data_IF_242943128913
#
_entry.id   IF_242943128913
#
_cell.length_a   1.000
_cell.length_b   1.000
_cell.length_c   1.000
_cell.angle_alpha   90.00
_cell.angle_beta   90.00
_cell.angle_gamma   90.00
#
_symmetry.space_group_name_H-M   'P 1'
#
loop_
_entity.id
_entity.type
_entity.pdbx_description
1 polymer ?
#
# COMPACT_ATOMS: atom_id res chain seq x y z
N UNK A 1 14.95 -19.55 -11.16
CA UNK A 1 13.71 -18.83 -10.42
C UNK A 1 14.11 -19.65 -8.74
N UNK A 2 14.20 -18.90 -8.06
CA UNK A 2 14.63 -18.74 -6.73
C UNK A 2 13.71 -20.01 -6.25
N UNK A 3 13.77 -20.95 -5.45
CA UNK A 3 13.23 -21.60 -4.02
C UNK A 3 12.71 -20.44 -3.25
N UNK A 4 11.13 -21.54 -2.78
CA UNK A 4 10.81 -20.65 -1.75
C UNK A 4 11.60 -20.67 -0.47
N UNK A 5 12.76 -21.14 -0.67
CA UNK A 5 13.71 -21.13 0.60
C UNK A 5 14.92 -20.05 0.93
N UNK A 6 14.88 -19.73 -1.10
CA UNK A 6 15.91 -18.69 -1.33
C UNK A 6 15.14 -17.33 -0.89
N UNK A 7 14.02 -17.12 -1.43
CA UNK A 7 13.65 -15.78 -1.47
C UNK A 7 12.92 -15.36 0.73
N UNK A 8 12.75 -16.33 0.90
CA UNK A 8 12.72 -16.63 2.70
C UNK A 8 14.14 -15.48 2.89
N UNK A 9 15.07 -16.34 2.74
CA UNK A 9 16.33 -15.86 3.00
C UNK A 9 16.39 -14.55 2.75
N UNK A 10 16.17 -13.80 1.58
CA UNK A 10 16.42 -12.52 1.13
C UNK A 10 15.21 -11.75 1.89
N UNK A 11 14.15 -11.96 2.72
CA UNK A 11 13.33 -11.24 3.33
C UNK A 11 13.44 -11.66 4.61
N UNK A 12 14.62 -12.36 5.42
CA UNK A 12 15.24 -12.56 6.51
C UNK A 12 16.39 -11.26 6.53
N UNK A 13 17.09 -11.17 5.54
CA UNK A 13 18.37 -10.20 5.41
C UNK A 13 17.78 -9.03 5.62
N UNK A 14 16.78 -8.71 4.79
CA UNK A 14 16.37 -7.26 4.84
C UNK A 14 15.33 -7.43 6.36
N UNK A 15 14.50 -7.89 6.98
CA UNK A 15 14.31 -7.71 8.35
C UNK A 15 15.95 -7.83 9.31
N UNK A 16 16.74 -8.27 9.15
CA UNK A 16 18.05 -8.21 9.76
C UNK A 16 18.52 -6.96 9.68
N UNK A 17 18.77 -6.52 8.81
CA UNK A 17 18.83 -5.19 8.29
C UNK A 17 18.61 -4.08 9.13
N UNK A 18 17.31 -4.18 8.65
CA UNK A 18 16.29 -3.32 9.81
C UNK A 18 15.96 -3.49 10.72
N UNK A 19 16.46 -4.49 11.59
CA UNK A 19 16.54 -4.34 13.17
C UNK A 19 17.66 -3.97 13.58
N UNK A 20 18.65 -4.28 13.34
CA UNK A 20 19.77 -3.91 13.42
C UNK A 20 20.12 -2.04 13.24
N UNK A 21 19.68 -1.77 12.14
CA UNK A 21 19.70 -0.20 11.72
C UNK A 21 19.09 0.64 13.14
N UNK A 22 17.76 -0.44 13.55
CA UNK A 22 16.83 0.31 14.76
C UNK A 22 16.83 0.05 15.87
N UNK A 23 17.68 -0.95 16.04
CA UNK A 23 18.02 -1.93 17.22
C UNK A 23 16.58 -2.19 17.73
N UNK A 24 15.71 -2.87 16.76
CA UNK A 24 14.82 -3.57 16.90
C UNK A 24 14.64 -4.77 17.27
N UNK A 25 14.10 -5.35 18.29
CA UNK A 25 14.28 -7.12 18.40
C UNK A 25 13.16 -7.72 18.01
N UNK A 26 13.16 -8.81 16.62
CA UNK A 26 12.82 -9.00 15.55
C UNK A 26 11.45 -10.92 16.55
N UNK A 27 10.46 -10.61 16.13
CA UNK A 27 9.45 -11.57 16.60
C UNK A 27 9.48 -12.65 15.72
N UNK A 28 9.92 -14.00 16.06
CA UNK A 28 10.10 -14.95 15.42
C UNK A 28 8.42 -15.86 15.06
N UNK A 29 7.47 -15.06 15.92
CA UNK A 29 6.11 -16.02 16.23
C UNK A 29 5.44 -15.91 14.14
N UNK A 30 5.93 -15.22 13.02
CA UNK A 30 5.63 -15.46 11.99
C UNK A 30 5.93 -16.04 11.35
N UNK A 31 5.30 -17.43 10.90
CA UNK A 31 5.66 -18.53 9.93
C UNK A 31 4.85 -18.41 8.59
N UNK A 32 3.92 -18.11 8.80
CA UNK A 32 3.14 -18.36 7.38
C UNK A 32 3.74 -17.80 6.67
N UNK A 33 3.77 -18.34 5.05
CA UNK A 33 4.67 -17.90 3.74
C UNK A 33 3.53 -16.61 3.78
N UNK A 34 2.37 -16.44 3.66
CA UNK A 34 1.64 -14.98 3.44
C UNK A 34 2.10 -14.08 4.16
N UNK A 35 2.39 -14.18 5.38
CA UNK A 35 2.45 -13.58 6.45
C UNK A 35 4.08 -12.30 6.04
N UNK A 36 5.22 -13.58 5.94
CA UNK A 36 6.51 -13.38 5.35
C UNK A 36 6.53 -12.49 4.67
N UNK A 37 5.86 -12.63 3.36
CA UNK A 37 5.38 -12.00 1.76
C UNK A 37 5.59 -10.61 2.03
N UNK A 38 4.40 -10.41 2.81
CA UNK A 38 3.67 -8.71 3.82
C UNK A 38 4.89 -8.30 4.10
N UNK A 39 5.13 -8.68 5.04
CA UNK A 39 6.70 -8.16 6.15
C UNK A 39 7.95 -7.76 5.08
N UNK A 40 8.39 -9.01 4.24
CA UNK A 40 9.18 -8.64 3.10
C UNK A 40 8.75 -7.47 2.19
N UNK A 41 7.41 -7.25 1.68
CA UNK A 41 7.00 -5.93 1.07
C UNK A 41 6.86 -4.79 2.23
N UNK A 42 6.44 -4.94 3.22
CA UNK A 42 6.67 -3.77 4.19
C UNK A 42 7.80 -3.42 4.12
N UNK A 43 8.98 -4.35 4.34
CA UNK A 43 10.41 -3.52 4.17
C UNK A 43 11.21 -3.51 3.13
N UNK A 44 10.29 -3.45 2.17
CA UNK A 44 10.65 -2.91 0.85
C UNK A 44 10.66 -1.96 0.51
N UNK A 45 8.69 -1.28 0.84
CA UNK A 45 8.46 -0.44 0.89
C UNK A 45 8.83 1.06 1.91
N UNK A 46 9.40 0.27 3.28
CA UNK A 46 10.42 1.38 4.40
C UNK A 46 12.15 1.69 3.31
N UNK A 47 12.85 0.42 2.94
CA UNK A 47 13.68 0.55 2.36
C UNK A 47 13.62 1.92 0.98
N UNK A 48 12.42 1.54 0.43
CA UNK A 48 12.06 2.70 -1.02
C UNK A 48 11.88 4.36 0.07
N UNK A 49 11.08 4.48 1.19
CA UNK A 49 11.40 5.50 1.81
C UNK A 49 12.58 5.90 2.01
N UNK A 50 13.35 5.62 2.91
CA UNK A 50 14.69 5.64 3.60
C UNK A 50 15.46 6.31 1.84
N UNK A 51 15.58 5.17 0.96
CA UNK A 51 16.25 6.09 -0.47
C UNK A 51 15.67 7.44 -0.84
N UNK A 52 14.42 7.63 -1.01
CA UNK A 52 13.79 9.13 -1.07
C UNK A 52 13.96 9.80 -0.21
N UNK A 53 15.18 9.55 0.87
CA UNK A 53 15.57 10.60 1.97
C UNK A 53 14.37 11.21 3.47
N UNK A 54 13.19 10.02 3.46
CA UNK A 54 12.48 10.11 4.58
C UNK A 54 13.36 9.76 5.69
N UNK A 55 13.02 9.87 6.95
CA UNK A 55 13.67 9.60 8.19
C UNK A 55 12.58 8.85 8.46
N UNK A 56 13.26 7.91 8.65
CA UNK A 56 12.29 6.34 9.65
C UNK A 56 12.49 6.46 10.67
N UNK A 57 11.72 6.41 11.36
CA UNK A 57 11.13 6.31 13.27
C UNK A 57 9.95 4.65 13.24
N UNK A 58 10.21 4.36 14.34
CA UNK A 58 9.56 3.39 14.93
C UNK A 58 8.99 3.53 16.42
N UNK A 59 7.46 3.79 15.76
CA UNK A 59 6.54 3.66 17.09
C UNK A 59 5.37 2.87 17.62
N UNK A 60 5.14 2.29 19.28
CA UNK A 60 4.33 2.00 19.19
C UNK A 60 4.99 0.52 19.40
N UNK A 61 6.17 0.21 19.64
CA UNK A 61 7.05 -1.15 20.64
C UNK A 61 6.22 -1.74 21.83
N UNK A 62 6.63 -3.12 21.85
CA UNK A 62 6.33 -3.73 22.68
C UNK A 62 7.42 -3.36 24.47
N UNK A 63 6.54 -3.16 25.54
CA UNK A 63 7.44 -3.19 26.55
C UNK A 63 8.63 -3.65 26.77
N UNK A 64 9.12 -4.46 25.48
CA UNK A 64 10.51 -5.77 25.61
C UNK A 64 11.00 -4.25 24.35
N UNK A 65 10.66 -3.71 23.62
CA UNK A 65 11.37 -2.95 22.62
C UNK A 65 11.10 -4.20 21.46
N UNK A 66 10.18 -4.83 20.89
CA UNK A 66 10.12 -5.67 19.73
C UNK A 66 8.81 -5.12 19.04
N UNK A 67 9.20 -4.78 17.62
CA UNK A 67 7.89 -4.33 16.76
C UNK A 67 6.91 -5.76 16.27
N UNK A 68 5.66 -5.20 16.67
CA UNK A 68 4.62 -6.18 16.80
C UNK A 68 3.99 -5.44 14.91
N UNK A 69 4.38 -6.34 14.43
CA UNK A 69 3.69 -6.98 13.14
C UNK A 69 2.08 -7.15 12.77
N UNK A 70 1.32 -6.27 12.09
CA UNK A 70 -0.19 -6.61 11.97
C UNK A 70 -0.13 -7.66 10.62
N UNK A 71 -0.75 -8.91 10.94
CA UNK A 71 -0.82 -9.98 9.31
C UNK A 71 -2.44 -10.32 9.37
N UNK A 72 -3.25 -9.35 9.92
CA UNK A 72 -4.66 -9.61 10.11
C UNK A 72 -5.42 -8.42 10.32
N UNK A 73 -6.57 -8.18 9.13
CA UNK A 73 -7.09 -6.72 9.41
C UNK A 73 -8.36 -7.09 10.67
N UNK A 74 -8.06 -8.27 11.29
CA UNK A 74 -9.25 -8.26 12.52
C UNK A 74 -8.60 -7.92 13.65
N UNK A 75 -7.46 -7.05 13.92
CA UNK A 75 -6.93 -6.84 15.00
C UNK A 75 -6.88 -5.09 15.75
N UNK A 76 -6.91 -4.47 16.41
CA UNK A 76 -6.54 -3.09 17.01
C UNK A 76 -4.99 -2.59 16.29
N UNK A 77 -5.34 -1.82 15.54
CA UNK A 77 -4.28 -1.33 14.87
C UNK A 77 -3.53 -0.63 15.58
N UNK A 78 -3.96 -0.55 17.09
CA UNK A 78 -3.19 0.86 18.14
C UNK A 78 -2.61 -0.14 19.06
N UNK A 79 -2.34 -1.10 19.01
CA UNK A 79 -1.41 -2.28 19.78
C UNK A 79 -0.63 -3.03 18.67
N UNK A 80 -0.35 -2.28 17.59
CA UNK A 80 0.91 -2.89 16.85
C UNK A 80 1.90 -1.97 16.45
N UNK A 81 2.50 -2.26 16.13
CA UNK A 81 3.87 -1.53 15.78
C UNK A 81 3.71 -0.77 14.58
N UNK A 82 3.97 0.92 13.80
CA UNK A 82 4.40 1.38 12.56
C UNK A 82 5.24 2.40 12.71
N UNK A 83 5.46 2.49 11.35
CA UNK A 83 6.37 3.26 11.34
C UNK A 83 5.89 4.83 10.88
N UNK A 84 7.24 5.71 11.67
CA UNK A 84 6.67 7.31 11.21
C UNK A 84 7.71 7.77 9.72
N UNK A 85 7.40 8.15 9.02
CA UNK A 85 8.06 8.42 7.58
C UNK A 85 8.14 10.10 7.92
N UNK A 86 9.49 10.70 8.15
CA UNK A 86 9.35 12.40 8.02
C UNK A 86 9.66 12.90 7.02
N UNK A 87 9.35 13.98 6.34
CA UNK A 87 10.23 14.65 5.33
C UNK A 87 10.28 16.37 5.53
N UNK A 88 10.90 16.98 6.05
CA UNK A 88 11.36 17.89 7.12
C UNK A 88 9.74 18.30 7.64
N UNK A 89 9.03 19.18 7.55
CA UNK A 89 7.71 19.36 8.59
C UNK A 89 6.59 18.15 8.24
N UNK A 90 6.55 17.60 7.43
CA UNK A 90 5.72 16.42 7.04
C UNK A 90 5.63 15.26 7.56
N UNK A 91 5.00 14.61 8.15
CA UNK A 91 4.83 12.97 8.90
C UNK A 91 3.42 12.41 8.46
N UNK A 92 4.36 11.42 8.14
CA UNK A 92 3.54 9.76 7.39
C UNK A 92 2.98 8.78 7.94
N UNK A 93 2.32 7.73 8.38
CA UNK A 93 2.41 6.24 8.87
C UNK A 93 2.32 5.56 7.75
N UNK A 94 3.22 5.06 7.81
CA UNK A 94 3.40 3.42 7.42
C UNK A 94 2.63 2.14 8.15
N UNK A 95 1.56 1.82 8.12
CA UNK A 95 0.92 0.86 8.84
C UNK A 95 0.48 -0.48 7.86
N UNK A 96 -0.09 -1.44 8.49
CA UNK A 96 -0.49 -3.01 8.19
C UNK A 96 -1.81 -2.96 8.22
N UNK A 97 -2.53 -3.83 7.62
CA UNK A 97 -3.44 -3.69 7.25
C UNK A 97 -4.47 -3.50 7.90
N UNK A 98 -4.52 -2.00 7.61
CA UNK A 98 -5.67 -1.10 8.25
C UNK A 98 -6.79 -0.85 7.47
N UNK A 99 -7.78 -1.13 8.17
CA UNK A 99 -8.76 -0.75 6.91
C UNK A 99 -9.74 0.48 7.05
N UNK A 100 -9.73 0.77 5.71
CA UNK A 100 -9.97 1.88 4.85
C UNK A 100 -11.33 2.05 4.66
N UNK A 101 -12.36 2.75 4.70
CA UNK A 101 -13.63 3.11 4.28
C UNK A 101 -13.36 4.37 3.19
N UNK A 102 -14.47 4.44 2.12
CA UNK A 102 -14.45 5.21 1.11
C UNK A 102 -15.78 6.58 1.32
N UNK A 103 -14.90 7.51 0.47
CA UNK A 103 -15.95 8.51 1.17
C UNK A 103 -17.23 9.01 -0.05
N UNK A 104 -17.17 7.78 -0.58
CA UNK A 104 -18.20 7.42 -1.74
C UNK A 104 -19.46 6.61 -0.71
N UNK A 105 -19.18 6.29 0.27
CA UNK A 105 -19.85 5.46 1.19
C UNK A 105 -19.10 4.45 2.28
N UNK A 106 -19.24 5.01 3.52
CA UNK A 106 -18.94 3.85 4.60
C UNK A 106 -19.13 2.82 4.28
N UNK A 107 -20.06 2.10 4.04
CA UNK A 107 -20.14 0.93 3.95
C UNK A 107 -18.83 0.06 2.83
N UNK A 108 -18.53 0.78 1.76
CA UNK A 108 -17.28 0.52 1.13
C UNK A 108 -16.22 0.41 1.54
N UNK A 109 -15.39 -0.67 2.14
CA UNK A 109 -14.12 -0.78 2.89
C UNK A 109 -13.92 -1.60 2.40
N UNK A 110 -12.34 -1.93 2.28
CA UNK A 110 -11.12 -2.24 2.17
C UNK A 110 -10.08 -2.83 3.05
N UNK A 111 -9.59 -3.38 3.24
CA UNK A 111 -7.94 -3.34 4.40
C UNK A 111 -6.49 -3.92 2.75
N UNK A 112 -6.22 -3.05 2.69
CA UNK A 112 -5.20 -2.98 1.91
C UNK A 112 -3.91 -3.95 3.37
N UNK A 113 -2.92 -4.79 2.52
CA UNK A 113 -2.09 -5.07 3.36
C UNK A 113 -0.95 -4.09 3.39
N UNK A 114 -0.67 -3.02 3.24
CA UNK A 114 0.01 -1.79 3.60
C UNK A 114 -0.40 -0.92 3.33
N UNK A 115 -0.24 0.41 4.27
CA UNK A 115 -0.95 1.63 4.26
C UNK A 115 -0.26 2.67 4.25
N UNK A 116 -0.56 3.52 3.91
CA UNK A 116 -0.14 5.43 4.29
C UNK A 116 -0.38 6.16 4.54
N UNK A 117 -0.57 6.81 5.11
CA UNK A 117 -1.59 7.51 6.25
C UNK A 117 -0.66 9.11 6.71
N UNK A 118 -1.60 10.32 6.80
CA UNK A 118 -1.07 11.46 7.55
C UNK A 118 -0.77 10.97 8.76
N UNK A 119 0.00 11.47 9.37
CA UNK A 119 0.69 11.84 10.64
C UNK A 119 -0.79 11.96 11.61
N UNK A 120 -0.89 11.43 12.41
CA UNK A 120 -2.15 11.54 13.63
C UNK A 120 -3.48 11.63 12.86
N UNK A 121 -3.44 10.51 12.42
CA UNK A 121 -5.40 9.98 11.75
C UNK A 121 -5.57 9.49 12.19
N UNK A 122 -7.22 9.86 12.51
CA UNK A 122 -7.74 9.57 13.84
C UNK A 122 -8.59 8.14 13.18
N UNK A 123 -8.05 6.75 13.98
CA UNK A 123 -8.66 5.40 13.70
C UNK A 123 -9.65 5.21 14.50
N UNK A 124 -10.69 4.83 14.00
CA UNK A 124 -12.10 5.03 14.35
C UNK A 124 -12.61 3.91 14.80
N UNK A 125 -13.09 3.79 15.97
CA UNK A 125 -13.30 2.08 16.37
C UNK A 125 -15.14 2.08 16.09
N UNK A 126 -15.16 1.07 15.30
CA UNK A 126 -16.79 1.21 14.95
C UNK A 126 -17.50 0.59 15.95
N UNK A 127 -18.41 0.92 16.60
CA UNK A 127 -19.25 0.50 17.88
C UNK A 127 -20.09 -1.25 17.41
N UNK A 128 -20.05 -1.92 18.32
CA UNK A 128 -21.17 -3.02 18.31
C UNK A 128 -22.63 -3.02 17.72
N UNK A 129 -22.75 -1.90 18.21
CA UNK A 129 -24.14 -1.61 17.92
C UNK A 129 -25.01 -1.87 17.14
N UNK A 130 -23.85 -1.00 15.85
CA UNK A 130 -23.86 -0.75 14.62
C UNK A 130 -23.95 -2.64 13.74
N UNK A 131 -23.59 -3.59 14.37
CA UNK A 131 -23.46 -5.08 13.77
C UNK A 131 -24.55 -5.69 14.55
N UNK A 132 -25.87 -6.55 14.22
CA UNK A 132 -26.35 -7.63 14.85
C UNK A 132 -25.56 -8.37 15.60
N UNK A 133 -26.01 -8.77 16.37
CA UNK A 133 -25.69 -9.43 17.68
C UNK A 133 -24.52 -10.59 17.18
N UNK A 134 -23.29 -10.70 17.52
CA UNK A 134 -22.41 -11.68 17.83
C UNK A 134 -21.09 -10.97 16.96
N UNK A 135 -21.10 -9.86 16.10
CA UNK A 135 -19.90 -9.10 15.32
C UNK A 135 -18.89 -8.68 16.54
N UNK A 136 -17.63 -8.87 16.01
CA UNK A 136 -16.62 -8.25 16.80
C UNK A 136 -16.24 -6.09 16.19
N UNK A 137 -16.10 -5.69 17.06
CA UNK A 137 -16.09 -3.98 16.80
C UNK A 137 -14.96 -4.12 15.82
N UNK A 138 -14.52 -3.43 14.70
CA UNK A 138 -13.33 -2.80 13.97
C UNK A 138 -13.00 -2.11 14.04
N UNK A 139 -12.00 -1.48 13.54
CA UNK A 139 -11.10 -0.14 13.68
C UNK A 139 -10.89 0.21 12.40
N UNK A 140 -11.17 1.52 11.85
CA UNK A 140 -11.41 2.02 10.25
C UNK A 140 -10.64 3.56 10.15
N UNK A 141 -10.29 3.85 9.22
CA UNK A 141 -9.54 5.30 8.66
C UNK A 141 -10.61 5.90 7.32
N UNK A 142 -10.25 6.90 7.39
CA UNK A 142 -11.30 7.58 5.65
C UNK A 142 -10.30 7.37 5.09
N UNK A 143 -11.20 7.10 3.52
CA UNK A 143 -10.10 7.26 2.37
C UNK A 143 -9.28 8.98 2.43
N UNK A 144 -10.03 9.86 2.84
CA UNK A 144 -9.32 10.85 2.82
C UNK A 144 -7.84 11.02 2.99
N UNK A 145 -7.66 9.84 4.03
CA UNK A 145 -6.46 10.27 5.71
C UNK A 145 -5.08 9.52 4.66
N UNK A 146 -5.62 8.61 3.76
CA UNK A 146 -4.92 7.82 2.59
C UNK A 146 -4.43 8.28 1.61
N UNK A 147 -2.70 8.26 1.64
CA UNK A 147 -1.80 8.80 0.64
C UNK A 147 -2.01 7.96 -0.01
N UNK A 148 -1.65 6.17 0.22
CA UNK A 148 -1.51 5.49 -0.66
C UNK A 148 -2.00 4.18 0.10
N UNK A 149 -2.43 3.45 -0.49
CA UNK A 149 -2.69 1.34 -0.23
C UNK A 149 -1.74 1.02 -1.27
N UNK A 150 -1.33 -0.20 -0.28
CA UNK A 150 -0.42 -1.56 -1.30
C UNK A 150 -0.74 -2.30 -0.91
N UNK A 151 -0.91 -3.59 -2.02
CA UNK A 151 -1.57 -4.89 -1.69
C UNK A 151 -0.41 -5.86 -2.22
N UNK A 152 -0.40 -7.08 -1.49
CA UNK A 152 0.29 -7.86 -1.47
C UNK A 152 -0.12 -9.25 -1.90
N UNK A 153 0.26 -9.93 -2.99
CA UNK A 153 0.07 -11.14 -2.99
C UNK A 153 1.31 -11.75 -3.45
N UNK A 154 1.33 -13.00 -2.38
CA UNK A 154 2.44 -14.55 -2.97
C UNK A 154 1.83 -15.53 -3.59
N UNK A 155 1.46 -14.44 -4.94
CA UNK A 155 0.76 -15.60 -6.22
C UNK A 155 1.53 -15.31 -7.72
N UNK A 156 1.05 -16.16 -8.63
CA UNK A 156 1.62 -15.46 -9.81
C UNK A 156 0.80 -14.72 -10.66
N UNK A 157 0.73 -13.41 -10.99
CA UNK A 157 0.03 -12.75 -11.49
C UNK A 157 -1.23 -13.21 -12.24
N UNK A 158 -2.27 -12.99 -12.26
CA UNK A 158 -3.35 -13.01 -13.23
C UNK A 158 -4.66 -12.31 -13.34
N UNK A 159 -5.17 -12.26 -14.40
CA UNK A 159 -6.41 -10.90 -15.28
C UNK A 159 -7.32 -10.58 -13.83
N UNK A 160 -7.72 -10.88 -12.95
CA UNK A 160 -8.66 -10.63 -12.01
C UNK A 160 -8.59 -10.39 -10.74
N UNK A 161 -6.98 -10.50 -10.74
CA UNK A 161 -6.21 -9.98 -8.71
C UNK A 161 -6.09 -8.44 -9.65
N UNK A 162 -5.31 -8.43 -11.16
CA UNK A 162 -5.06 -6.74 -11.34
C UNK A 162 -6.70 -6.05 -11.72
N UNK A 163 -7.91 -6.73 -12.01
CA UNK A 163 -9.22 -5.94 -11.76
C UNK A 163 -9.73 -5.87 -10.50
N UNK A 164 -9.39 -6.92 -9.59
CA UNK A 164 -9.67 -6.48 -8.61
C UNK A 164 -8.88 -5.82 -7.32
N UNK A 165 -7.48 -5.87 -7.49
CA UNK A 165 -6.57 -4.33 -7.29
C UNK A 165 -7.23 -2.81 -7.68
N UNK A 166 -7.18 -2.86 -9.10
CA UNK A 166 -7.96 -1.57 -9.81
C UNK A 166 -9.30 -1.45 -9.20
N UNK A 167 -10.30 -2.30 -8.75
CA UNK A 167 -11.69 -2.10 -8.24
C UNK A 167 -11.49 -2.05 -6.75
N UNK A 168 -11.13 -2.00 -6.01
CA UNK A 168 -10.72 -1.78 -4.58
C UNK A 168 -10.00 -0.33 -4.57
N UNK A 169 -9.38 0.41 -5.54
CA UNK A 169 -8.62 1.33 -5.19
C UNK A 169 -9.66 2.45 -5.69
N UNK A 170 -10.43 1.99 -6.93
CA UNK A 170 -11.41 3.36 -8.02
C UNK A 170 -12.74 3.08 -6.60
N UNK A 171 -13.09 2.35 -6.04
CA UNK A 171 -14.32 2.47 -5.28
C UNK A 171 -14.20 2.92 -4.04
N UNK A 172 -13.04 2.56 -3.11
CA UNK A 172 -12.43 3.05 -1.90
C UNK A 172 -11.62 3.86 -1.60
N UNK A 173 -10.79 4.31 -2.90
CA UNK A 173 -9.63 5.13 -2.43
C UNK A 173 -10.36 6.75 -3.06
N UNK A 174 -10.15 7.68 -2.69
CA UNK A 174 -10.42 9.36 -2.78
C UNK A 174 -10.32 9.83 -4.25
N UNK A 175 -9.09 9.17 -4.82
CA UNK A 175 -8.11 9.45 -5.80
C UNK A 175 -9.24 10.08 -7.52
N UNK A 176 -10.33 9.14 -6.85
CA UNK A 176 -11.30 9.10 -8.53
C UNK A 176 -12.45 10.25 -8.01
N UNK A 177 -12.51 10.15 -6.57
CA UNK A 177 -13.95 11.07 -6.54
C UNK A 177 -13.76 12.48 -6.54
N UNK A 178 -12.14 12.80 -6.79
CA UNK A 178 -11.92 14.39 -6.82
C UNK A 178 -12.57 14.67 -8.17
N UNK A 179 -13.50 16.02 -8.86
CA UNK A 179 -13.88 16.03 -9.66
C UNK A 179 -13.08 16.40 -11.09
N UNK A 180 -11.60 16.76 -10.75
CA UNK A 180 -10.29 16.71 -11.38
C UNK A 180 -10.18 15.07 -11.17
N UNK A 181 -10.50 14.77 -12.43
CA UNK A 181 -10.15 12.97 -12.75
C UNK A 181 -8.21 13.26 -12.72
N UNK A 182 -7.82 12.55 -11.95
CA UNK A 182 -6.05 12.06 -11.91
C UNK A 182 -5.70 12.87 -11.04
N UNK A 183 -6.10 13.57 -10.42
CA UNK A 183 -5.43 14.44 -9.03
C UNK A 183 -5.11 13.28 -7.92
N UNK A 184 -3.62 12.92 -8.40
CA UNK A 184 -3.19 12.18 -6.51
C UNK A 184 -2.80 13.57 -5.65
N UNK A 185 -3.17 12.84 -4.81
CA UNK A 185 -3.21 13.55 -2.95
C UNK A 185 -1.97 13.45 -2.70
N UNK A 186 -0.66 13.95 -3.37
CA UNK A 186 0.63 13.93 -2.50
C UNK A 186 0.85 15.39 -2.42
N UNK A 187 1.61 16.05 -1.35
CA UNK A 187 2.27 17.18 -0.99
C UNK A 187 4.01 17.03 -1.62
N UNK A 188 4.74 16.08 -1.66
CA UNK A 188 6.01 15.85 -1.90
C UNK A 188 6.25 15.01 -3.12
N UNK A 189 5.78 14.59 -3.98
CA UNK A 189 5.50 14.04 -5.29
C UNK A 189 6.56 12.89 -4.90
N UNK A 190 7.03 12.08 -3.93
CA UNK A 190 7.66 11.29 -3.44
C UNK A 190 7.22 9.88 -2.78
N UNK A 191 5.79 10.36 -2.80
CA UNK A 191 5.51 8.61 -2.12
C UNK A 191 5.31 7.50 -3.46
N UNK A 192 5.15 6.41 -3.03
CA UNK A 192 4.87 5.24 -3.87
C UNK A 192 3.42 5.38 -4.18
N UNK A 193 3.27 5.19 -5.81
CA UNK A 193 1.60 5.39 -5.88
C UNK A 193 0.90 4.03 -5.70
N UNK A 194 -0.07 4.26 -5.33
CA UNK A 194 -0.31 2.06 -4.88
C UNK A 194 -0.07 1.00 -5.87
N UNK A 195 0.24 0.30 -4.84
CA UNK A 195 1.05 -0.88 -5.45
C UNK A 195 0.36 -2.25 -5.33
N UNK A 196 0.42 -2.89 -6.48
CA UNK A 196 0.05 -4.42 -6.14
C UNK A 196 1.33 -4.91 -6.14
N UNK A 197 2.11 -5.51 -5.41
CA UNK A 197 3.42 -6.53 -4.91
C UNK A 197 2.74 -7.79 -5.64
N UNK A 198 3.55 -8.37 -6.63
CA UNK A 198 3.25 -9.87 -6.69
C UNK A 198 4.24 -10.87 -6.91
N UNK A 199 4.26 -11.74 -5.90
CA UNK A 199 5.41 -13.09 -5.59
C UNK A 199 5.93 -13.85 -6.83
N UNK A 200 4.95 -14.22 -7.78
CA UNK A 200 5.32 -14.80 -9.21
C UNK A 200 5.75 -14.34 -9.86
N UNK A 201 6.42 -14.58 -11.13
CA UNK A 201 6.88 -14.37 -12.19
C UNK A 201 5.70 -13.78 -13.20
N UNK A 202 5.74 -12.75 -14.00
CA UNK A 202 4.72 -12.36 -15.17
C UNK A 202 5.38 -13.02 -16.48
N UNK A 203 4.33 -13.41 -17.47
CA UNK A 203 4.23 -14.17 -18.98
C UNK A 203 3.90 -12.75 -19.28
N UNK A 204 4.73 -12.72 -20.69
CA UNK A 204 4.50 -11.87 -21.88
C UNK A 204 2.91 -11.31 -22.26
N UNK A 205 1.98 -11.94 -21.85
CA UNK A 205 0.81 -11.69 -21.74
C UNK A 205 0.23 -10.53 -20.39
N UNK A 206 0.89 -10.93 -18.99
CA UNK A 206 0.53 -9.93 -17.88
C UNK A 206 1.61 -9.08 -18.01
N UNK A 207 2.66 -8.67 -18.64
CA UNK A 207 3.41 -7.63 -19.17
C UNK A 207 2.93 -6.51 -20.08
N UNK A 208 1.99 -6.88 -20.77
CA UNK A 208 1.52 -5.95 -21.70
C UNK A 208 0.25 -5.94 -20.96
N UNK A 209 -0.58 -6.79 -20.00
CA UNK A 209 -1.88 -5.77 -19.27
C UNK A 209 -1.24 -4.98 -18.41
N UNK A 210 0.04 -5.33 -17.75
CA UNK A 210 0.68 -4.16 -16.73
C UNK A 210 0.65 -3.11 -17.42
N UNK A 211 1.40 -2.75 -18.51
CA UNK A 211 1.66 -1.68 -19.23
C UNK A 211 0.62 -0.97 -19.77
N UNK A 212 -0.74 -1.59 -20.20
CA UNK A 212 -2.14 -1.21 -20.19
C UNK A 212 -2.42 -0.44 -19.22
N UNK A 213 -2.53 -1.04 -18.00
CA UNK A 213 -3.00 -0.65 -17.30
C UNK A 213 -2.49 0.65 -16.27
N UNK A 214 -1.24 0.61 -16.22
CA UNK A 214 -0.39 1.69 -15.86
C UNK A 214 -0.70 2.73 -16.80
N UNK A 215 -0.79 2.70 -18.22
CA UNK A 215 -1.25 4.40 -18.88
C UNK A 215 -2.37 4.66 -18.09
N UNK A 216 -2.97 4.48 -17.92
CA UNK A 216 -4.50 4.85 -17.32
C UNK A 216 -4.70 5.23 -15.77
N UNK A 217 -3.81 4.49 -15.17
CA UNK A 217 -4.22 4.76 -13.45
C UNK A 217 -3.14 4.67 -13.13
N UNK A 218 -2.80 5.74 -12.43
CA UNK A 218 -1.83 6.20 -11.78
C UNK A 218 -1.36 5.42 -10.18
N UNK A 219 -0.97 4.02 -10.54
CA UNK A 219 -0.60 2.82 -9.81
C UNK A 219 0.60 1.69 -9.94
N UNK A 220 1.20 0.97 -9.25
CA UNK A 220 1.72 -0.17 -9.50
C UNK A 220 2.12 -1.07 -9.95
N UNK A 221 2.17 -2.14 -10.71
CA UNK A 221 2.05 -3.50 -10.73
C UNK A 221 3.14 -3.90 -10.38
N UNK A 222 4.01 -4.48 -9.34
CA UNK A 222 5.29 -5.33 -9.29
C UNK A 222 5.20 -6.53 -9.04
N UNK A 223 6.03 -7.34 -10.25
CA UNK A 223 5.97 -8.67 -10.06
C UNK A 223 7.61 -9.51 -9.61
N UNK A 224 7.16 -10.53 -9.76
CA UNK A 224 8.90 -11.41 -9.35
C UNK A 224 9.34 -10.97 -7.90
N UNK A 225 8.73 -10.51 -7.08
CA UNK A 225 9.50 -10.19 -5.79
C UNK A 225 9.76 -11.50 -5.26
N UNK A 226 9.31 -12.77 -5.52
CA UNK A 226 10.16 -13.42 -5.34
C UNK A 226 11.56 -14.39 -6.31
N UNK A 227 11.50 -13.28 -7.59
CA UNK A 227 13.24 -13.35 -7.97
C UNK A 227 14.06 -12.67 -7.51
N UNK A 228 13.46 -12.08 -6.64
CA UNK A 228 14.77 -10.86 -5.88
C UNK A 228 14.53 -9.47 -6.29
N UNK A 229 13.61 -9.13 -6.96
CA UNK A 229 12.87 -7.94 -7.49
C UNK A 229 12.16 -7.12 -6.01
N UNK A 230 12.91 -7.05 -5.21
CA UNK A 230 12.76 -5.99 -3.57
C UNK A 230 13.22 -4.35 -3.86
N UNK A 231 14.21 -4.37 -4.23
CA UNK A 231 15.17 -3.15 -4.97
C UNK A 231 13.81 -1.80 -5.71
N UNK A 232 12.85 -1.47 -4.79
CA UNK A 232 12.05 -0.71 -5.59
C UNK A 232 13.01 0.93 -5.73
N UNK A 233 13.76 1.03 -5.38
CA UNK A 233 14.20 2.47 -5.16
C UNK A 233 15.02 1.79 -6.68
N UNK A 234 15.64 1.28 -7.09
CA UNK A 234 16.57 0.72 -7.95
C UNK A 234 15.34 0.72 -9.61
N UNK A 235 14.66 0.61 -8.87
CA UNK A 235 13.41 0.37 -10.20
C UNK A 235 12.46 1.92 -9.94
N UNK A 236 12.47 2.69 -9.62
CA UNK A 236 12.19 4.09 -9.31
C UNK A 236 11.49 4.97 -10.65
N UNK A 237 12.73 4.91 -11.31
CA UNK A 237 12.42 5.24 -12.79
C UNK A 237 11.10 4.92 -13.79
N UNK A 238 10.81 3.86 -12.99
CA UNK A 238 9.68 2.93 -14.20
C UNK A 238 8.68 2.76 -13.01
N UNK A 239 8.58 3.09 -11.72
CA UNK A 239 7.58 2.93 -11.22
C UNK A 239 6.52 4.36 -10.59
N UNK A 240 5.51 4.29 -10.90
CA UNK A 240 4.39 5.46 -11.00
C UNK A 240 4.58 6.17 -9.44
N UNK A 241 4.90 7.56 -9.31
CA UNK A 241 4.64 8.40 -7.78
C UNK A 241 3.49 9.09 -8.21
N UNK A 242 2.99 9.17 -6.60
CA UNK A 242 1.81 10.19 -6.28
C UNK A 242 2.44 11.74 -6.92
N UNK A 243 1.81 12.55 -7.60
CA UNK A 243 1.86 13.81 -8.06
C UNK A 243 1.60 14.74 -7.14
N UNK A 244 2.05 15.53 -7.32
CA UNK A 244 1.98 16.95 -6.11
C UNK A 244 0.76 17.56 -6.34
N UNK A 245 -0.09 17.94 -5.75
CA UNK A 245 -1.18 18.57 -5.70
C UNK A 245 -1.50 19.66 -6.30
N UNK A 246 -1.90 19.86 -7.72
CA UNK A 246 -1.86 20.95 -8.73
C UNK A 246 -1.23 21.00 -9.88
N UNK A 247 -0.31 19.69 -9.91
CA UNK A 247 0.52 19.84 -10.61
C UNK A 247 0.00 19.37 -12.07
N UNK A 248 -0.26 19.94 -13.20
CA UNK A 248 -1.02 20.35 -14.31
C UNK A 248 -0.62 19.23 -14.96
N UNK A 249 0.80 18.89 -15.17
CA UNK A 249 1.04 17.75 -16.12
C UNK A 249 0.52 16.54 -16.13
N UNK A 250 0.51 16.02 -14.53
CA UNK A 250 0.11 15.01 -14.28
C UNK A 250 -1.69 14.52 -14.81
N UNK A 251 -2.39 15.65 -14.98
CA UNK A 251 -3.85 15.76 -15.06
C UNK A 251 -3.66 15.58 -17.22
N UNK A 252 -2.68 15.45 -17.78
CA UNK A 252 -2.69 15.08 -19.08
C UNK A 252 -2.66 13.65 -19.24
N UNK A 253 -1.88 12.60 -18.54
CA UNK A 253 -2.23 11.25 -18.16
C UNK A 253 -3.81 10.73 -17.96
N UNK A 254 -4.45 11.41 -17.06
CA UNK A 254 -5.59 10.60 -16.98
C UNK A 254 -6.68 11.25 -17.91
N UNK A 255 -6.31 12.54 -18.64
CA UNK A 255 -7.27 12.85 -19.67
C UNK A 255 -7.87 11.84 -20.66
N UNK A 256 -7.40 10.97 -20.90
CA UNK A 256 -7.94 9.64 -21.42
C UNK A 256 -9.44 9.15 -21.28
N UNK A 257 -9.64 8.89 -19.64
CA UNK A 257 -10.03 8.38 -19.03
C UNK A 257 -11.50 9.23 -18.76
N UNK A 258 -11.78 10.35 -18.48
CA UNK A 258 -12.54 11.43 -18.05
C UNK A 258 -13.30 11.81 -19.56
N UNK A 259 -12.76 11.73 -20.69
CA UNK A 259 -13.03 12.03 -22.03
C UNK A 259 -14.18 11.09 -22.70
N UNK A 260 -13.81 9.40 -22.21
CA UNK A 260 -14.52 8.00 -21.88
C UNK A 260 -15.90 7.63 -21.08
N UNK A 261 -15.52 8.94 -19.92
CA UNK A 261 -16.77 9.01 -19.21
C UNK A 261 -17.43 10.21 -19.06
N UNK A 262 -17.28 11.31 -20.12
CA UNK A 262 -18.28 12.22 -20.62
C UNK A 262 -19.64 11.28 -21.22
N UNK A 263 -20.44 11.86 -20.95
CA UNK A 263 -21.92 11.05 -21.45
C UNK A 263 -21.93 11.78 -22.98
N UNK A 264 -21.72 10.68 -23.81
CA UNK A 264 -21.94 10.99 -25.29
C UNK A 264 -23.50 11.49 -24.84
N UNK A 265 -23.83 12.92 -25.71
CA UNK A 265 -25.12 13.46 -25.67
C UNK A 265 -26.00 12.41 -26.61
N UNK A 266 -27.25 12.20 -25.61
CA UNK A 266 -28.25 11.50 -26.28
C UNK A 266 -28.74 13.02 -27.12
N UNK A 267 -28.71 13.30 -27.78
CA UNK A 267 -29.43 14.03 -28.66
C UNK A 267 -30.57 13.29 -29.68
#
# INVERSE_FOLDING_TARGET
>A
MKTSSEWLSDVENMVTRFVDDHSLVYSKKQRELSASFEIGCFHALLDYYEQMQFEISVENLTSDGEFRYLTSPSGNPNNFSFIVASLGERAYEIRQQLKIYSELDEYISFAPDLSVVKRNTHIEKVKDEDYAKGKRSFYRVSSKDVIAAHECKSLPPFPELMVSFIGMFVTAHSWHTDQTCGVTKDDTGLHLAPTLFVGGSAQAMHLKMIAAIQKVHPLNIVVGMHQGNWDLYGSHKKLNRLDVVGDREALTLAKPLCDFLSPVGLE
#
